data_IF_482586998394
#
_entry.id   IF_482586998394
#
_cell.length_a   1.000
_cell.length_b   1.000
_cell.length_c   1.000
_cell.angle_alpha   90.00
_cell.angle_beta   90.00
_cell.angle_gamma   90.00
#
_symmetry.space_group_name_H-M   'P 1'
#
loop_
_entity.id
_entity.type
_entity.pdbx_description
1 polymer ?
#
# COMPACT_ATOMS: atom_id res chain seq x y z
N UNK A 1 8.47 -9.16 6.76
CA UNK A 1 8.45 -9.76 5.26
C UNK A 1 9.28 -9.17 4.51
N UNK A 2 10.00 -9.30 3.33
CA UNK A 2 10.89 -9.48 2.44
C UNK A 2 10.09 -8.95 1.41
N UNK A 3 10.67 -7.85 0.60
CA UNK A 3 10.26 -8.00 -0.89
C UNK A 3 8.67 -6.23 -1.10
N UNK A 4 8.51 -6.32 0.16
CA UNK A 4 7.18 -5.65 0.32
C UNK A 4 8.13 -4.05 -0.15
N UNK A 5 7.35 -2.64 -1.04
CA UNK A 5 7.44 -1.78 -1.32
C UNK A 5 6.28 -1.04 -1.93
N UNK A 6 6.45 0.10 -2.71
CA UNK A 6 6.25 1.01 -3.49
C UNK A 6 6.72 1.37 -4.74
N UNK A 7 7.73 0.43 -4.87
CA UNK A 7 8.59 1.11 -6.59
C UNK A 7 7.52 1.32 -7.84
N UNK A 8 6.77 0.56 -7.82
CA UNK A 8 5.73 0.46 -9.01
C UNK A 8 5.17 -0.15 -8.52
N UNK A 9 3.53 -0.64 -9.40
CA UNK A 9 2.20 -0.59 -9.47
C UNK A 9 2.45 -2.61 -8.97
N UNK A 10 3.48 -3.10 -9.81
CA UNK A 10 3.49 -4.76 -9.39
C UNK A 10 3.95 -4.59 -7.80
N UNK A 11 5.18 -4.07 -7.68
CA UNK A 11 5.03 -4.25 -6.12
C UNK A 11 3.93 -3.39 -5.53
N UNK A 12 3.47 -2.90 -5.39
CA UNK A 12 2.36 -2.54 -4.61
C UNK A 12 1.39 -3.59 -4.65
N UNK A 13 1.44 -4.52 -5.42
CA UNK A 13 0.20 -5.41 -5.74
C UNK A 13 0.71 -6.25 -4.98
N UNK A 14 1.90 -6.73 -5.18
CA UNK A 14 2.63 -7.69 -4.39
C UNK A 14 2.81 -8.03 -2.84
N UNK A 15 3.11 -6.60 -2.64
CA UNK A 15 3.15 -6.05 -1.16
C UNK A 15 1.43 -6.42 -0.47
N UNK A 16 0.21 -5.85 -1.14
CA UNK A 16 -1.07 -6.26 -0.62
C UNK A 16 -1.19 -8.06 -0.83
N UNK A 17 -0.85 -8.32 -2.00
CA UNK A 17 -1.06 -9.91 -1.88
C UNK A 17 0.11 -10.43 -0.97
N UNK A 18 1.22 -10.10 -0.33
CA UNK A 18 1.56 -10.39 0.99
C UNK A 18 1.05 -10.68 2.38
N UNK A 19 0.67 -9.23 2.27
CA UNK A 19 0.26 -8.61 3.48
C UNK A 19 -1.53 -9.53 3.80
N UNK A 20 -2.03 -9.98 2.93
CA UNK A 20 -3.54 -10.26 2.91
C UNK A 20 -3.47 -11.40 3.96
N UNK A 21 -2.61 -12.09 4.16
CA UNK A 21 -3.11 -13.50 5.57
C UNK A 21 -2.83 -12.76 6.26
N UNK A 22 -1.72 -11.65 6.88
CA UNK A 22 -2.01 -10.66 7.93
C UNK A 22 -3.16 -10.56 8.83
N UNK A 23 -3.04 -10.29 10.17
CA UNK A 23 -4.40 -9.45 10.58
C UNK A 23 -4.15 -8.35 10.26
N UNK A 24 -5.72 -7.36 9.61
CA UNK A 24 -6.20 -6.42 9.51
C UNK A 24 -5.34 -5.06 10.19
N UNK A 25 -4.89 -5.13 11.57
CA UNK A 25 -4.11 -4.25 11.70
C UNK A 25 -2.54 -4.08 11.42
N UNK A 26 -2.15 -5.41 11.09
CA UNK A 26 -0.84 -4.91 10.50
C UNK A 26 -1.04 -4.91 9.25
N UNK A 27 -1.74 -4.95 8.38
CA UNK A 27 -2.15 -4.72 7.22
C UNK A 27 -2.13 -3.15 6.93
N UNK A 28 -3.12 -2.68 7.94
CA UNK A 28 -3.16 -1.07 7.85
C UNK A 28 -1.99 -0.20 8.23
N UNK A 29 -0.92 -0.53 9.11
CA UNK A 29 0.14 -0.49 9.55
C UNK A 29 0.96 -0.21 7.81
N UNK A 30 1.05 -1.26 7.61
CA UNK A 30 1.77 -2.02 6.41
C UNK A 30 1.60 -0.42 5.56
N UNK A 31 0.74 -0.80 4.71
CA UNK A 31 0.12 0.49 4.24
C UNK A 31 0.15 1.55 4.09
N UNK A 32 -0.67 2.29 5.50
CA UNK A 32 0.02 3.78 5.59
C UNK A 32 1.13 3.80 5.89
N UNK A 33 2.30 3.00 6.19
CA UNK A 33 3.66 3.32 5.92
C UNK A 33 4.08 3.82 4.59
N UNK A 34 3.55 2.86 3.64
CA UNK A 34 4.32 2.57 2.79
C UNK A 34 3.72 3.94 2.14
N UNK A 35 2.55 4.41 2.22
CA UNK A 35 1.67 5.44 1.68
C UNK A 35 2.06 6.87 2.14
N UNK A 36 2.79 7.01 3.23
CA UNK A 36 3.93 8.00 4.02
C UNK A 36 5.15 8.49 3.21
N UNK A 37 5.49 6.77 3.02
CA UNK A 37 7.42 6.95 2.66
C UNK A 37 6.93 7.46 0.52
N UNK A 38 6.14 6.66 0.64
CA UNK A 38 5.85 7.29 -1.12
C UNK A 38 5.47 8.45 -1.17
N UNK A 39 4.93 9.30 0.16
CA UNK A 39 4.12 11.11 -0.98
C UNK A 39 5.25 11.34 -0.44
N UNK A 40 6.13 11.13 0.39
CA UNK A 40 7.28 12.23 0.96
C UNK A 40 8.70 11.96 -0.06
N UNK A 41 8.34 10.84 -0.87
CA UNK A 41 9.93 10.40 -1.74
C UNK A 41 9.90 11.52 -2.45
N UNK A 42 11.31 12.16 -2.42
CA UNK A 42 11.33 13.52 -3.29
C UNK A 42 11.69 13.25 -4.87
N UNK A 43 11.98 12.24 -5.25
CA UNK A 43 11.92 12.12 -6.80
C UNK A 43 10.89 10.89 -7.21
N UNK A 44 9.40 11.27 -6.95
CA UNK A 44 8.32 10.60 -7.48
C UNK A 44 8.21 9.90 -8.82
N UNK A 45 8.43 8.88 -9.16
CA UNK A 45 8.11 8.47 -10.46
C UNK A 45 6.56 8.20 -10.60
N UNK A 46 6.47 7.68 -12.12
CA UNK A 46 5.10 7.59 -12.88
C UNK A 46 4.94 6.77 -11.87
N UNK A 47 5.70 5.11 -11.62
CA UNK A 47 5.40 3.65 -11.39
C UNK A 47 5.12 3.88 -9.81
N UNK A 48 5.61 4.76 -9.52
CA UNK A 48 5.61 5.76 -7.94
C UNK A 48 4.18 6.02 -7.61
N UNK A 49 3.47 6.77 -8.62
CA UNK A 49 2.38 7.39 -8.47
C UNK A 49 1.22 6.06 -8.66
N UNK A 50 1.51 4.96 -9.34
CA UNK A 50 0.79 4.21 -9.83
C UNK A 50 0.63 3.44 -8.34
N UNK A 51 1.72 3.35 -7.81
CA UNK A 51 1.71 2.15 -6.38
C UNK A 51 0.71 3.22 -5.33
N UNK A 52 0.96 4.34 -5.41
CA UNK A 52 0.16 5.03 -4.72
C UNK A 52 -1.28 5.14 -4.82
N UNK A 53 -1.89 4.75 -6.26
CA UNK A 53 -3.07 4.45 -5.93
C UNK A 53 -3.60 3.20 -5.42
N UNK A 54 -2.66 2.37 -6.05
CA UNK A 54 -2.85 0.83 -5.44
C UNK A 54 -3.45 0.98 -3.74
N UNK A 55 -2.34 1.63 -3.08
CA UNK A 55 -2.48 1.62 -1.91
C UNK A 55 -3.89 2.72 -1.28
N UNK A 56 -3.93 3.56 -1.95
CA UNK A 56 -5.19 4.27 -1.70
C UNK A 56 -6.25 3.79 -2.40
N UNK A 57 -6.55 3.08 -3.20
CA UNK A 57 -7.48 2.52 -3.39
C UNK A 57 -7.78 1.00 -2.08
N UNK A 58 -6.79 0.73 -1.59
CA UNK A 58 -6.87 -0.64 -0.70
C UNK A 58 -7.27 -0.39 0.51
N UNK A 59 -6.56 1.48 0.80
CA UNK A 59 -7.19 1.97 2.24
C UNK A 59 -9.01 2.42 2.00
N UNK A 60 -9.48 2.72 0.74
CA UNK A 60 -10.48 3.27 0.60
C UNK A 60 -11.49 1.85 0.79
N UNK A 61 -11.13 0.74 0.02
CA UNK A 61 -11.91 -0.55 0.59
C UNK A 61 -11.63 -0.90 1.75
N UNK A 62 -10.50 -0.57 2.70
CA UNK A 62 -10.26 -0.76 4.22
C UNK A 62 -11.89 -0.30 4.81
N UNK A 63 -11.90 1.25 4.64
CA UNK A 63 -12.78 2.51 5.12
C UNK A 63 -14.22 2.14 4.72
N UNK A 64 -14.36 1.44 4.01
CA UNK A 64 -15.73 0.99 3.27
C UNK A 64 -16.41 -0.11 4.59
N UNK A 65 -15.21 -1.16 4.31
CA UNK A 65 -15.35 -2.36 5.03
C UNK A 65 -15.65 -2.51 6.60
N UNK A 66 -15.19 -1.44 7.03
CA UNK A 66 -14.53 -1.32 8.49
C UNK A 66 -16.18 -0.41 8.88
N UNK A 67 -16.61 -0.36 8.33
CA UNK A 67 -18.08 1.16 8.57
C UNK A 67 -19.47 0.38 9.19
N UNK A 68 -19.26 -1.34 8.62
CA UNK A 68 -20.61 -1.97 9.52
C UNK A 68 -20.90 -1.56 10.66
#
# INVERSE_FOLDING_TARGET
LKGLGFKDKEKALFTVSAIKKRPIKYQVNVIATMLGRAKNHPKKTKDMNDAIIVFNKWMENYKKNKKK
#
